data_IF_165213902693
#
_entry.id   IF_165213902693
#
_cell.length_a   1.000
_cell.length_b   1.000
_cell.length_c   1.000
_cell.angle_alpha   90.00
_cell.angle_beta   90.00
_cell.angle_gamma   90.00
#
_symmetry.space_group_name_H-M   'P 1'
#
loop_
_entity.id
_entity.type
_entity.pdbx_description
1 polymer ?
#
# COMPACT_ATOMS: atom_id res chain seq x y z
N UNK A 1 -12.33 31.22 -3.27
CA UNK A 1 -12.68 30.65 -1.42
C UNK A 1 -14.08 30.13 -1.68
N UNK A 2 -14.52 28.93 -1.31
CA UNK A 2 -15.66 28.11 -1.43
C UNK A 2 -16.67 29.20 0.20
N UNK A 3 -17.47 29.55 0.05
CA UNK A 3 -18.72 30.47 1.03
C UNK A 3 -19.55 30.21 1.17
N UNK A 4 -20.35 29.16 0.63
CA UNK A 4 -21.28 29.07 0.66
C UNK A 4 -21.55 27.84 0.43
N UNK A 5 -22.95 26.94 0.58
CA UNK A 5 -23.19 25.44 -0.07
C UNK A 5 -23.29 25.44 -1.48
N UNK A 6 -24.36 26.65 -1.97
CA UNK A 6 -23.94 26.46 -3.79
C UNK A 6 -22.78 26.44 -4.25
N UNK A 7 -21.74 26.99 -3.91
CA UNK A 7 -20.15 27.49 -4.29
C UNK A 7 -19.80 25.66 -4.08
N UNK A 8 -19.95 24.86 -3.17
CA UNK A 8 -19.66 23.87 -2.65
C UNK A 8 -20.14 22.79 -4.17
N UNK A 9 -21.34 22.95 -3.78
CA UNK A 9 -22.31 22.12 -4.86
C UNK A 9 -21.63 22.44 -6.90
N UNK A 10 -21.36 23.77 -6.56
CA UNK A 10 -20.96 23.86 -8.33
C UNK A 10 -19.37 23.64 -8.35
N UNK A 11 -18.46 23.79 -7.46
CA UNK A 11 -17.35 23.19 -7.29
C UNK A 11 -17.21 21.67 -7.77
N UNK A 12 -18.37 20.93 -6.68
CA UNK A 12 -18.44 19.42 -6.84
C UNK A 12 -18.83 19.06 -8.48
N UNK A 13 -19.96 20.23 -8.56
CA UNK A 13 -20.26 19.06 -9.91
C UNK A 13 -18.86 19.49 -11.00
N UNK A 14 -18.05 20.73 -11.00
CA UNK A 14 -17.06 20.84 -11.99
C UNK A 14 -16.07 19.87 -11.83
N UNK A 15 -15.54 19.35 -10.70
CA UNK A 15 -14.77 18.39 -10.24
C UNK A 15 -15.31 17.08 -11.52
N UNK A 16 -16.50 16.65 -11.28
CA UNK A 16 -17.26 15.57 -11.34
C UNK A 16 -17.01 15.79 -12.90
N UNK A 17 -17.76 17.17 -13.49
CA UNK A 17 -17.40 17.26 -14.65
C UNK A 17 -16.31 16.89 -15.47
N UNK A 18 -15.00 17.69 -14.42
CA UNK A 18 -13.65 17.38 -14.94
C UNK A 18 -13.05 16.10 -14.84
N UNK A 19 -13.31 14.99 -14.22
CA UNK A 19 -13.38 13.80 -13.59
C UNK A 19 -14.36 12.70 -14.75
N UNK A 20 -15.22 13.38 -15.11
CA UNK A 20 -15.89 12.43 -16.44
C UNK A 20 -15.31 12.85 -17.96
N UNK A 21 -14.34 13.52 -17.92
CA UNK A 21 -13.40 13.94 -19.03
C UNK A 21 -11.74 13.32 -18.81
N UNK A 22 -11.60 12.83 -18.01
CA UNK A 22 -10.36 12.19 -17.65
C UNK A 22 -10.58 10.67 -18.14
N UNK A 23 -9.43 10.34 -19.09
CA UNK A 23 -9.75 8.78 -19.18
C UNK A 23 -8.33 8.39 -18.55
N UNK A 24 -8.77 7.33 -17.44
CA UNK A 24 -7.65 7.19 -16.06
C UNK A 24 -6.82 6.40 -17.04
N UNK A 25 -5.38 7.22 -16.97
CA UNK A 25 -4.17 5.99 -16.79
C UNK A 25 -4.31 5.56 -15.28
N UNK A 26 -3.45 4.62 -15.36
CA UNK A 26 -3.80 3.50 -13.69
C UNK A 26 -3.47 4.36 -12.60
N UNK A 27 -2.66 5.71 -12.54
CA UNK A 27 -2.75 6.52 -11.37
C UNK A 27 -3.22 7.43 -10.98
N UNK A 28 -4.24 7.79 -12.50
CA UNK A 28 -5.80 8.84 -11.94
C UNK A 28 -6.63 8.07 -11.44
N UNK A 29 -6.92 6.89 -11.18
CA UNK A 29 -7.79 6.21 -10.65
C UNK A 29 -8.13 5.98 -9.44
N UNK A 30 -6.32 6.46 -8.73
CA UNK A 30 -5.90 6.26 -7.39
C UNK A 30 -6.39 7.36 -6.98
N UNK A 31 -6.10 8.94 -7.88
CA UNK A 31 -6.51 9.62 -7.38
C UNK A 31 -8.09 9.81 -7.47
N UNK A 32 -8.45 9.56 -7.71
CA UNK A 32 -10.51 9.85 -8.55
C UNK A 32 -11.05 8.83 -6.90
N UNK A 33 -10.50 7.96 -6.68
CA UNK A 33 -11.11 6.95 -5.39
C UNK A 33 -10.69 7.76 -4.14
N UNK A 34 -9.32 8.68 -4.00
CA UNK A 34 -8.76 9.25 -3.12
C UNK A 34 -9.81 10.49 -2.31
N UNK A 35 -10.17 10.91 -3.87
CA UNK A 35 -11.18 12.48 -3.71
C UNK A 35 -12.49 12.03 -3.82
N UNK A 36 -13.09 11.29 -4.08
CA UNK A 36 -14.46 10.62 -3.62
C UNK A 36 -14.73 10.50 -2.48
N UNK A 37 -13.96 9.23 -1.60
CA UNK A 37 -13.32 8.96 -0.12
C UNK A 37 -13.65 10.62 0.81
N UNK A 38 -12.45 11.00 0.33
CA UNK A 38 -12.32 13.17 0.89
C UNK A 38 -14.09 13.61 0.74
N UNK A 39 -14.73 13.37 -0.65
CA UNK A 39 -16.20 14.52 -0.71
C UNK A 39 -17.05 13.86 0.32
N UNK A 40 -17.05 12.23 0.88
CA UNK A 40 -18.07 11.86 0.90
C UNK A 40 -18.29 11.72 2.65
N UNK A 41 -16.78 12.16 3.42
CA UNK A 41 -16.41 12.52 4.85
C UNK A 41 -16.70 13.83 4.69
N UNK A 42 -16.04 14.75 3.61
CA UNK A 42 -16.37 16.39 3.49
C UNK A 42 -17.89 16.45 3.24
N UNK A 43 -19.01 15.80 2.96
CA UNK A 43 -20.31 15.92 3.34
C UNK A 43 -21.01 15.40 4.83
N UNK A 44 -20.78 14.68 5.05
CA UNK A 44 -21.09 14.16 6.68
C UNK A 44 -21.05 15.57 7.90
N UNK A 45 -19.29 15.45 7.06
CA UNK A 45 -18.76 16.80 8.47
C UNK A 45 -19.59 18.58 7.81
N UNK A 46 -20.01 18.08 7.01
CA UNK A 46 -21.14 19.40 6.30
C UNK A 46 -22.40 19.74 6.71
N UNK A 47 -23.05 18.53 6.89
CA UNK A 47 -24.54 18.30 7.66
C UNK A 47 -24.93 18.34 9.35
N UNK A 48 -23.91 18.00 10.00
CA UNK A 48 -23.74 18.66 11.73
C UNK A 48 -24.05 19.65 11.51
N UNK A 49 -25.22 19.86 11.47
CA UNK A 49 -26.02 21.45 11.92
C UNK A 49 -26.16 21.36 13.71
N UNK A 50 -25.39 21.96 14.17
CA UNK A 50 -25.21 21.91 15.81
C UNK A 50 -24.39 23.23 16.05
N UNK A 51 -24.48 24.77 16.73
CA UNK A 51 -23.85 25.28 17.24
C UNK A 51 -22.35 24.44 18.14
N UNK A 52 -22.02 23.41 18.15
CA UNK A 52 -21.05 22.65 18.24
C UNK A 52 -20.07 22.04 17.09
N UNK A 53 -20.17 22.58 16.27
CA UNK A 53 -19.28 21.95 15.12
C UNK A 53 -17.80 21.96 16.04
N UNK A 54 -17.16 21.05 15.52
CA UNK A 54 -15.69 20.90 16.14
C UNK A 54 -15.05 21.99 15.19
N UNK A 55 -14.19 22.64 15.97
CA UNK A 55 -13.28 23.31 15.54
C UNK A 55 -12.52 22.81 14.33
N UNK A 56 -12.43 22.82 13.21
CA UNK A 56 -11.36 22.09 12.19
C UNK A 56 -10.01 22.25 13.06
N UNK A 57 -9.34 21.67 13.38
CA UNK A 57 -8.00 21.62 13.66
C UNK A 57 -7.64 22.06 11.88
N UNK A 58 -6.94 22.81 11.29
CA UNK A 58 -6.54 22.90 10.27
C UNK A 58 -6.25 21.72 9.90
N UNK A 59 -6.57 21.08 8.49
CA UNK A 59 -6.43 19.50 8.08
C UNK A 59 -4.61 20.05 8.38
N UNK A 60 -4.02 18.87 9.13
CA UNK A 60 -2.76 18.82 8.65
C UNK A 60 -2.39 17.69 7.37
N UNK A 61 -2.62 18.32 6.27
CA UNK A 61 -1.94 17.42 5.37
C UNK A 61 -1.14 16.97 4.99
N UNK A 62 -0.18 17.01 6.29
CA UNK A 62 1.58 16.04 6.42
C UNK A 62 0.27 14.52 6.34
N UNK A 63 1.04 13.91 5.36
CA UNK A 63 0.89 12.20 5.14
C UNK A 63 0.26 11.59 6.79
N UNK A 64 -1.26 11.05 6.31
CA UNK A 64 -1.54 10.61 7.09
C UNK A 64 -0.68 9.42 7.45
N UNK A 65 -0.44 8.70 9.02
CA UNK A 65 0.09 7.54 8.92
C UNK A 65 -0.67 6.07 8.64
N UNK A 66 -0.64 5.56 7.61
CA UNK A 66 -0.96 4.07 7.01
C UNK A 66 -1.29 3.37 8.60
N UNK A 67 -2.31 3.40 9.16
CA UNK A 67 -1.77 2.26 10.62
C UNK A 67 -1.83 1.20 10.48
N UNK A 68 -2.56 0.32 9.53
CA UNK A 68 -3.03 -0.85 9.14
C UNK A 68 -1.22 -1.54 8.53
N UNK A 69 -0.59 -0.63 7.63
CA UNK A 69 0.81 -1.12 7.61
C UNK A 69 1.86 -1.00 8.59
N UNK A 70 1.61 -0.19 9.31
CA UNK A 70 2.46 -0.11 10.18
C UNK A 70 1.97 -1.08 11.64
N UNK A 71 1.11 -1.23 11.64
CA UNK A 71 0.52 -2.20 12.56
C UNK A 71 0.93 -3.41 12.27
N UNK A 72 1.14 -3.96 10.36
CA UNK A 72 1.51 -5.14 10.34
C UNK A 72 2.79 -5.45 10.59
N UNK A 73 3.63 -4.36 10.78
CA UNK A 73 5.12 -5.02 10.69
C UNK A 73 5.19 -4.67 12.25
N UNK A 74 4.71 -3.87 12.85
CA UNK A 74 4.92 -3.95 14.11
C UNK A 74 4.85 -5.09 14.94
N UNK A 75 3.92 -5.71 14.74
CA UNK A 75 3.43 -7.84 15.24
C UNK A 75 4.00 -8.38 14.50
N UNK A 76 5.45 -8.46 13.44
CA UNK A 76 6.23 -9.00 13.18
C UNK A 76 7.10 -9.50 13.95
N UNK A 77 7.07 -11.32 14.26
CA UNK A 77 8.24 -11.90 15.11
C UNK A 77 9.68 -11.61 14.27
N UNK A 78 10.86 -11.09 15.29
CA UNK A 78 11.70 -11.07 14.49
C UNK A 78 12.25 -12.48 14.65
N UNK A 79 13.07 -12.86 13.30
CA UNK A 79 13.81 -14.07 13.14
C UNK A 79 14.97 -13.73 12.16
N UNK A 80 16.34 -13.88 13.48
CA UNK A 80 17.40 -13.96 12.88
C UNK A 80 18.03 -15.12 11.98
N UNK A 81 18.61 -15.15 10.53
CA UNK A 81 18.88 -16.16 9.28
C UNK A 81 20.04 -16.00 9.36
N UNK A 82 20.55 -16.89 8.58
CA UNK A 82 22.04 -17.04 8.08
C UNK A 82 21.80 -16.48 6.50
N UNK A 83 20.38 -17.16 6.05
CA UNK A 83 20.40 -16.73 4.48
C UNK A 83 19.20 -16.74 4.31
N UNK A 84 18.87 -16.48 2.87
CA UNK A 84 17.49 -15.72 2.65
C UNK A 84 16.59 -17.27 2.23
N UNK A 85 17.10 -18.29 2.21
CA UNK A 85 16.66 -19.78 2.41
C UNK A 85 16.26 -20.11 3.58
N UNK A 86 16.40 -19.23 4.81
CA UNK A 86 16.31 -19.82 6.36
C UNK A 86 14.60 -19.10 6.64
N UNK A 87 13.93 -18.68 5.87
CA UNK A 87 12.48 -17.78 5.78
C UNK A 87 12.20 -18.22 4.22
N UNK A 88 11.04 -19.15 4.63
CA UNK A 88 10.27 -19.82 3.05
C UNK A 88 8.87 -19.92 3.71
N UNK A 89 8.19 -19.68 2.31
CA UNK A 89 6.61 -19.46 2.28
C UNK A 89 6.14 -18.40 3.19
N UNK A 90 5.04 -18.49 3.69
CA UNK A 90 4.60 -17.36 4.87
C UNK A 90 5.09 -16.98 5.72
N UNK A 91 6.78 -17.41 5.96
CA UNK A 91 7.31 -16.78 7.09
C UNK A 91 7.36 -15.30 6.79
N UNK A 92 7.27 -14.71 5.67
CA UNK A 92 7.71 -13.39 5.42
C UNK A 92 6.43 -12.71 5.71
N UNK A 93 5.18 -13.43 5.61
CA UNK A 93 3.82 -12.66 6.95
C UNK A 93 4.05 -12.84 8.35
N UNK A 94 4.84 -13.34 8.70
CA UNK A 94 4.95 -13.48 10.32
C UNK A 94 5.74 -13.20 10.67
N UNK A 95 6.96 -12.96 10.04
CA UNK A 95 8.25 -12.75 10.51
C UNK A 95 9.09 -11.45 9.72
N UNK A 96 10.26 -10.79 10.54
CA UNK A 96 10.69 -9.82 9.86
C UNK A 96 12.16 -10.82 9.87
N UNK A 97 12.48 -10.22 8.81
CA UNK A 97 14.12 -10.82 8.54
C UNK A 97 14.64 -10.43 7.64
N UNK A 98 15.97 -9.91 7.70
CA UNK A 98 17.04 -9.58 7.21
C UNK A 98 18.01 -10.60 7.11
N UNK A 99 18.36 -11.42 5.57
CA UNK A 99 19.31 -12.38 5.21
C UNK A 99 20.29 -12.15 5.66
N UNK A 100 21.05 -12.90 6.36
CA UNK A 100 22.10 -12.69 7.03
C UNK A 100 22.40 -12.22 8.47
N UNK A 101 21.74 -11.61 8.99
CA UNK A 101 21.32 -11.29 10.08
C UNK A 101 21.20 -12.37 11.40
N UNK A 102 22.14 -12.74 12.35
CA UNK A 102 21.92 -13.71 12.88
C UNK A 102 21.94 -12.95 14.14
N UNK A 103 22.54 -11.88 14.36
CA UNK A 103 22.47 -10.75 16.17
C UNK A 103 20.65 -10.47 15.63
N UNK A 104 20.39 -10.55 17.22
CA UNK A 104 18.66 -10.33 17.41
C UNK A 104 18.16 -9.22 17.49
N UNK A 105 19.72 -8.30 18.48
CA UNK A 105 19.82 -6.31 18.79
C UNK A 105 19.78 -6.05 17.21
N UNK A 106 20.73 -6.56 16.39
CA UNK A 106 20.73 -5.95 15.19
C UNK A 106 19.60 -5.71 14.42
N UNK A 107 19.17 -7.24 14.21
CA UNK A 107 17.53 -7.02 13.57
C UNK A 107 16.34 -6.45 14.47
N UNK A 108 16.33 -6.01 15.50
CA UNK A 108 15.08 -5.60 16.60
C UNK A 108 15.73 -4.04 15.79
N UNK A 109 16.97 -3.51 15.79
CA UNK A 109 17.23 -1.93 15.24
C UNK A 109 16.97 -1.53 13.55
N UNK A 110 16.93 -2.88 12.78
CA UNK A 110 17.12 -3.01 11.41
C UNK A 110 15.12 -2.64 11.51
N UNK A 111 14.76 -3.80 11.87
CA UNK A 111 12.91 -3.44 11.86
C UNK A 111 12.05 -2.51 12.71
N UNK A 112 13.10 -1.30 13.53
CA UNK A 112 12.32 -0.03 13.67
C UNK A 112 12.80 0.61 12.85
N UNK A 113 13.72 0.81 12.15
CA UNK A 113 14.38 1.39 11.31
C UNK A 113 13.37 1.18 9.78
N UNK A 114 12.95 0.15 9.77
CA UNK A 114 12.00 -0.36 8.80
C UNK A 114 10.46 0.39 8.61
N UNK A 115 10.16 0.36 10.13
CA UNK A 115 8.68 0.62 10.92
C UNK A 115 9.05 2.50 10.71
N UNK A 116 9.75 3.02 10.86
CA UNK A 116 10.06 4.61 10.39
C UNK A 116 10.03 4.54 9.11
N UNK A 117 10.51 3.51 8.72
CA UNK A 117 10.39 3.84 6.61
C UNK A 117 9.25 3.54 6.31
N UNK A 118 8.24 3.06 6.78
CA UNK A 118 6.92 3.03 6.84
C UNK A 118 6.03 4.49 6.96
N UNK A 119 6.11 4.74 8.27
CA UNK A 119 5.93 6.16 8.28
C UNK A 119 6.83 7.46 7.40
N UNK A 120 7.57 7.44 6.78
CA UNK A 120 8.36 8.63 6.55
C UNK A 120 8.39 8.07 4.71
N UNK A 121 8.48 7.13 4.28
CA UNK A 121 8.72 6.64 3.45
C UNK A 121 10.20 6.67 2.67
N UNK A 122 11.11 7.43 3.40
CA UNK A 122 12.03 8.15 3.28
C UNK A 122 13.65 6.73 3.05
N UNK A 123 13.72 6.26 2.33
CA UNK A 123 14.66 5.58 1.71
C UNK A 123 16.12 5.83 2.02
N UNK A 124 16.62 7.41 2.12
CA UNK A 124 17.97 8.03 2.75
C UNK A 124 18.03 7.63 3.86
N UNK A 125 16.79 8.27 4.60
CA UNK A 125 17.02 8.14 5.67
C UNK A 125 17.52 6.70 6.08
N UNK A 126 16.75 6.06 6.16
CA UNK A 126 16.62 4.14 6.19
C UNK A 126 18.45 3.92 5.81
N UNK A 127 18.97 4.58 4.82
CA UNK A 127 20.00 4.17 4.32
C UNK A 127 21.34 4.21 5.08
N UNK A 128 20.96 5.85 5.80
CA UNK A 128 21.92 6.30 6.90
C UNK A 128 21.74 5.10 8.29
N UNK A 129 20.78 4.57 8.40
CA UNK A 129 20.82 3.87 9.75
C UNK A 129 21.39 2.39 8.90
N UNK A 130 20.77 2.13 8.12
CA UNK A 130 21.46 0.80 7.09
C UNK A 130 23.29 0.63 7.60
N UNK A 131 24.07 2.26 7.12
CA UNK A 131 25.41 2.47 7.34
C UNK A 131 25.86 2.83 8.91
N UNK A 132 24.89 2.75 9.71
CA UNK A 132 25.21 2.85 11.31
C UNK A 132 25.14 1.43 11.55
N UNK A 133 23.86 0.66 11.34
CA UNK A 133 23.95 -0.89 12.25
C UNK A 133 25.60 -1.48 12.12
N UNK A 134 25.71 -1.57 10.45
CA UNK A 134 26.46 -1.82 9.75
C UNK A 134 27.93 -2.17 10.33
N UNK A 135 28.26 -0.47 10.61
CA UNK A 135 29.38 -0.19 11.20
C UNK A 135 28.90 -0.76 12.74
N UNK A 136 28.09 -0.38 13.42
CA UNK A 136 28.09 -0.32 15.06
C UNK A 136 28.08 -2.34 15.14
N UNK A 137 28.15 -2.90 14.34
CA UNK A 137 27.65 -4.09 14.06
C UNK A 137 28.79 -5.31 13.65
N UNK A 138 29.62 -4.53 12.69
CA UNK A 138 30.76 -5.45 12.31
C UNK A 138 29.97 -6.35 11.07
N UNK A 139 29.08 -5.95 10.69
CA UNK A 139 28.04 -6.71 9.89
C UNK A 139 28.95 -6.83 8.39
N UNK A 140 29.34 -8.05 7.91
CA UNK A 140 29.75 -8.54 6.77
C UNK A 140 28.80 -9.02 5.81
N UNK A 141 28.16 -8.20 4.63
CA UNK A 141 26.98 -8.74 4.18
C UNK A 141 27.08 -8.79 2.45
N UNK A 142 26.50 -9.68 1.86
CA UNK A 142 26.52 -9.94 0.73
C UNK A 142 26.01 -9.39 -0.25
N UNK A 143 26.42 -8.84 -1.44
CA UNK A 143 26.15 -7.76 -2.08
C UNK A 143 26.09 -6.46 -2.21
N UNK A 144 26.10 -5.42 -3.34
CA UNK A 144 26.24 -4.17 -3.31
C UNK A 144 25.77 -2.87 -2.04
N UNK A 145 25.76 -2.18 -1.46
CA UNK A 145 25.73 -1.95 -0.39
C UNK A 145 23.80 -1.28 -0.73
N UNK A 146 24.00 -0.23 -2.36
CA UNK A 146 23.00 0.09 -2.29
C UNK A 146 21.61 -0.51 -2.83
N UNK A 147 22.05 -2.03 -3.49
CA UNK A 147 21.04 -3.29 -3.76
C UNK A 147 20.83 -3.50 -2.41
N UNK A 148 21.49 -3.40 -1.08
CA UNK A 148 21.09 -4.40 -0.07
C UNK A 148 20.04 -3.67 0.62
N UNK A 149 20.25 -1.89 0.28
CA UNK A 149 19.16 -0.91 1.11
C UNK A 149 17.77 -0.90 0.49
N UNK A 150 17.82 -1.01 -1.14
CA UNK A 150 16.58 -1.28 -1.63
C UNK A 150 15.83 -2.36 -1.51
N UNK A 151 16.75 -3.59 -1.47
CA UNK A 151 16.00 -4.77 -1.05
C UNK A 151 15.25 -4.63 -0.38
N UNK A 152 16.38 -4.67 0.99
CA UNK A 152 15.65 -4.80 2.43
C UNK A 152 14.60 -3.63 2.70
N UNK A 153 14.60 -2.48 2.15
CA UNK A 153 13.52 -1.41 2.18
C UNK A 153 12.06 -1.50 1.77
N UNK A 154 12.41 -1.97 0.22
CA UNK A 154 11.26 -1.68 -0.80
C UNK A 154 10.37 -3.31 -0.76
N UNK A 155 11.14 -4.13 -0.33
CA UNK A 155 10.53 -5.74 0.27
C UNK A 155 9.56 -5.19 1.53
N UNK A 156 9.77 -4.61 2.47
CA UNK A 156 9.36 -5.11 4.02
C UNK A 156 8.55 -3.85 3.65
N UNK A 157 8.72 -2.26 2.80
CA UNK A 157 7.80 -1.08 2.73
C UNK A 157 6.26 -1.80 2.08
N UNK A 158 6.66 -2.51 0.71
CA UNK A 158 5.87 -2.80 -0.36
C UNK A 158 4.98 -4.08 0.46
N UNK A 159 5.75 -4.84 0.95
CA UNK A 159 4.85 -6.46 1.78
C UNK A 159 3.77 -5.75 2.68
N UNK A 160 3.96 -4.58 3.48
CA UNK A 160 3.49 -4.73 4.61
C UNK A 160 2.46 -2.88 3.76
N UNK A 161 2.70 -2.14 3.37
CA UNK A 161 1.77 -1.57 2.37
C UNK A 161 0.26 -2.38 1.90
N UNK A 162 1.01 -3.52 0.95
CA UNK A 162 -0.10 -4.68 0.47
C UNK A 162 -0.57 -5.33 1.67
N UNK A 163 -0.15 -5.49 2.73
CA UNK A 163 -1.62 -6.55 4.24
C UNK A 163 -2.25 -5.19 4.57
N UNK A 164 -1.58 -4.06 4.57
CA UNK A 164 -2.76 -3.22 5.05
C UNK A 164 -3.68 -2.82 4.68
N UNK A 165 -3.28 -3.27 2.76
CA UNK A 165 -4.55 -2.57 1.80
C UNK A 165 -5.24 -3.77 2.17
N UNK A 166 -5.23 -5.21 1.92
CA UNK A 166 -5.85 -6.30 2.25
C UNK A 166 -5.92 -6.25 3.19
N UNK A 167 -6.22 -5.79 4.43
CA UNK A 167 -6.73 -5.44 5.86
C UNK A 167 -8.04 -4.41 5.31
N UNK A 168 -7.63 -3.14 5.04
CA UNK A 168 -9.16 -2.73 4.49
C UNK A 168 -9.77 -3.09 3.26
N UNK A 169 -9.48 -3.82 2.41
CA UNK A 169 -10.20 -4.53 1.24
C UNK A 169 -11.10 -5.70 2.07
N UNK A 170 -10.88 -6.31 2.91
CA UNK A 170 -11.32 -6.86 3.18
C UNK A 170 -12.69 -6.41 4.51
N UNK A 171 -12.79 -5.17 4.95
CA UNK A 171 -13.17 -4.85 5.77
C UNK A 171 -14.94 -5.30 5.30
N UNK A 172 -15.71 -5.73 6.29
CA UNK A 172 -17.04 -6.16 5.74
C UNK A 172 -18.18 -4.98 5.28
N UNK A 173 -17.58 -3.94 5.34
CA UNK A 173 -18.58 -2.45 4.46
C UNK A 173 -17.79 -2.64 2.86
N UNK A 174 -16.32 -2.30 2.93
CA UNK A 174 -15.61 -2.53 1.99
C UNK A 174 -16.27 -3.50 0.86
N UNK A 175 -16.43 -4.43 1.37
CA UNK A 175 -16.54 -5.99 0.36
C UNK A 175 -18.08 -5.66 0.02
N UNK A 176 -18.71 -5.34 0.98
CA UNK A 176 -20.28 -5.08 0.22
C UNK A 176 -20.53 -4.02 -1.20
N UNK A 177 -19.73 -3.09 -1.02
CA UNK A 177 -19.63 -1.85 -1.76
C UNK A 177 -18.68 -2.46 -3.22
N UNK A 178 -17.60 -3.16 -2.99
CA UNK A 178 -16.42 -3.38 -3.82
C UNK A 178 -16.39 -4.91 -3.69
N UNK A 179 -17.24 -5.81 -4.41
CA UNK A 179 -17.17 -7.20 -4.00
C UNK A 179 -15.83 -7.61 -5.15
N UNK A 180 -15.72 -7.30 -5.99
CA UNK A 180 -14.57 -7.28 -6.97
C UNK A 180 -13.40 -6.65 -7.16
N UNK A 181 -12.33 -7.48 -6.80
CA UNK A 181 -10.67 -6.88 -7.42
C UNK A 181 -10.40 -7.71 -8.52
N UNK A 182 -9.44 -6.77 -8.66
CA UNK A 182 -8.80 -6.43 -10.44
C UNK A 182 -7.39 -6.73 -9.94
N UNK A 183 -6.68 -7.92 -10.41
CA UNK A 183 -5.19 -7.58 -10.21
C UNK A 183 -4.82 -7.00 -11.32
N UNK A 184 -3.56 -5.77 -10.83
CA UNK A 184 -2.86 -4.53 -11.32
C UNK A 184 -1.55 -5.18 -11.66
N UNK A 185 -0.92 -5.37 -12.84
CA UNK A 185 0.76 -5.60 -13.06
C UNK A 185 1.28 -4.51 -12.89
N UNK A 186 2.11 -4.25 -12.52
CA UNK A 186 2.93 -3.00 -12.30
C UNK A 186 4.98 -3.45 -13.03
N UNK A 187 5.38 -3.08 -13.48
CA UNK A 187 6.95 -3.22 -13.36
C UNK A 187 7.27 -2.01 -13.30
N UNK A 188 7.77 -1.60 -12.10
CA UNK A 188 8.92 0.10 -11.67
C UNK A 188 10.62 -0.68 -11.31
N UNK A 189 10.90 -2.02 -12.34
CA UNK A 189 12.16 -1.84 -12.71
C UNK A 189 12.96 -1.53 -13.70
N UNK A 190 13.99 -1.07 -13.60
CA UNK A 190 14.98 -0.56 -14.66
C UNK A 190 16.07 -0.87 -14.39
N UNK A 191 16.21 -2.14 -15.95
CA UNK A 191 15.25 -2.16 -17.25
C UNK A 191 14.20 -2.79 -16.93
N UNK A 192 12.77 -2.38 -17.58
CA UNK A 192 12.22 -3.39 -17.47
C UNK A 192 11.80 -4.72 -17.40
N UNK A 193 11.46 -5.40 -16.31
CA UNK A 193 11.73 -6.95 -16.68
C UNK A 193 10.46 -7.57 -16.46
N UNK A 194 9.31 -7.56 -17.11
CA UNK A 194 7.87 -8.15 -16.36
C UNK A 194 8.08 -9.83 -15.96
N UNK A 195 7.46 -9.95 -15.69
CA UNK A 195 7.13 -11.89 -15.20
C UNK A 195 6.12 -12.28 -16.55
N UNK A 196 5.96 -12.66 -17.18
CA UNK A 196 5.01 -13.33 -18.26
C UNK A 196 3.89 -13.34 -17.00
N UNK A 197 4.12 -14.38 -15.78
CA UNK A 197 2.32 -14.82 -15.26
C UNK A 197 2.26 -13.48 -14.47
N UNK A 198 2.57 -12.57 -14.40
CA UNK A 198 2.23 -11.25 -13.37
C UNK A 198 1.18 -10.34 -15.01
N UNK A 199 2.15 -10.80 -16.20
CA UNK A 199 1.49 -10.03 -16.62
C UNK A 199 0.30 -10.60 -17.62
N UNK A 200 0.04 -12.15 -17.46
CA UNK A 200 -1.27 -12.77 -18.12
C UNK A 200 -2.21 -12.26 -17.03
N UNK A 201 -2.19 -11.87 -15.65
CA UNK A 201 -2.80 -11.85 -14.42
C UNK A 201 -3.35 -10.34 -14.60
N UNK A 202 -2.68 -9.66 -15.47
CA UNK A 202 -3.67 -8.26 -15.59
C UNK A 202 -4.98 -7.74 -15.82
N UNK A 203 -5.49 -7.45 -15.06
CA UNK A 203 -6.75 -7.39 -15.19
C UNK A 203 -7.92 -7.69 -15.30
N UNK A 204 -6.84 -9.30 -14.60
CA UNK A 204 -7.97 -10.38 -14.08
C UNK A 204 -9.09 -9.89 -13.22
N UNK A 205 -9.86 -10.29 -12.83
CA UNK A 205 -11.14 -9.76 -12.08
C UNK A 205 -12.03 -11.15 -11.20
N UNK A 206 -12.03 -11.04 -10.01
CA UNK A 206 -12.10 -12.04 -9.45
C UNK A 206 -13.08 -11.76 -8.42
N UNK A 207 -13.96 -12.36 -7.43
CA UNK A 207 -14.72 -12.10 -6.25
C UNK A 207 -13.82 -11.94 -5.43
N UNK A 208 -13.63 -11.25 -4.30
CA UNK A 208 -12.82 -10.69 -3.43
C UNK A 208 -12.77 -12.03 -2.21
N UNK A 209 -13.36 -13.13 -2.55
CA UNK A 209 -13.93 -13.93 -1.44
C UNK A 209 -12.99 -15.27 -2.10
N UNK A 210 -12.39 -15.00 -2.94
CA UNK A 210 -12.28 -16.27 -4.51
C UNK A 210 -10.94 -16.21 -3.88
N UNK A 211 -10.54 -18.32 -3.74
CA UNK A 211 -9.40 -18.71 -3.32
C UNK A 211 -8.10 -18.39 -3.47
N UNK A 212 -8.26 -17.86 -4.74
CA UNK A 212 -7.09 -17.32 -5.76
C UNK A 212 -6.39 -16.24 -5.12
N UNK A 213 -7.21 -15.40 -4.39
CA UNK A 213 -6.35 -14.22 -3.43
C UNK A 213 -5.85 -14.77 -2.26
N UNK A 214 -6.21 -15.55 -1.93
CA UNK A 214 -5.42 -16.19 -0.88
C UNK A 214 -3.39 -17.39 -1.16
N UNK A 215 -3.43 -17.20 -2.50
CA UNK A 215 -2.18 -17.54 -2.80
C UNK A 215 -1.14 -16.68 -3.62
N UNK A 216 -2.22 -16.02 -4.58
CA UNK A 216 -1.46 -15.04 -5.36
C UNK A 216 -1.80 -13.38 -5.34
N UNK A 217 -2.71 -12.98 -3.97
CA UNK A 217 -2.60 -11.57 -3.55
C UNK A 217 -1.02 -10.62 -3.52
N UNK A 218 -1.07 -9.76 -4.34
CA UNK A 218 0.68 -9.36 -4.76
C UNK A 218 1.23 -8.88 -3.04
N UNK A 219 2.45 -8.66 -2.83
CA UNK A 219 3.03 -9.08 -4.51
C UNK A 219 3.82 -10.74 -3.84
N UNK A 220 3.90 -11.42 -4.88
CA UNK A 220 3.85 -12.44 -5.04
C UNK A 220 5.62 -12.92 -5.61
N UNK A 221 6.25 -12.20 -5.64
CA UNK A 221 7.79 -12.25 -5.87
C UNK A 221 8.30 -10.67 -5.45
N UNK A 222 9.99 -11.66 -5.08
CA UNK A 222 11.13 -10.28 -5.15
C UNK A 222 10.85 -9.16 -6.10
N UNK A 223 10.33 -8.16 -5.32
CA UNK A 223 10.90 -6.70 -6.35
C UNK A 223 9.32 -6.88 -7.05
N UNK A 224 8.31 -7.26 -6.66
CA UNK A 224 6.86 -7.58 -7.35
C UNK A 224 6.25 -5.98 -7.22
N UNK A 225 5.56 -5.20 -8.36
CA UNK A 225 5.38 -3.92 -7.94
C UNK A 225 3.55 -4.11 -8.25
N UNK A 226 3.32 -5.13 -8.65
CA UNK A 226 1.53 -5.40 -8.60
C UNK A 226 1.05 -5.51 -7.64
N UNK A 227 -0.03 -4.71 -7.68
CA UNK A 227 -1.56 -4.21 -6.98
C UNK A 227 -2.97 -5.22 -7.69
N UNK A 228 -3.74 -4.46 -6.24
CA UNK A 228 -4.95 -4.78 -6.24
C UNK A 228 -6.08 -3.83 -6.25
N UNK A 229 -6.98 -3.74 -7.36
CA UNK A 229 -8.24 -2.46 -7.41
C UNK A 229 -9.38 -3.67 -6.84
N UNK A 230 -10.08 -3.00 -6.12
CA UNK A 230 -11.75 -3.21 -5.20
C UNK A 230 -12.51 -2.30 -6.79
N UNK A 231 -13.48 -3.20 -6.97
CA UNK A 231 -14.63 -3.06 -7.90
C UNK A 231 -15.75 -3.10 -7.54
N UNK A 232 -16.31 -1.75 -7.36
CA UNK A 232 -18.37 -1.88 -7.54
C UNK A 232 -18.60 -2.72 -8.73
N UNK A 233 -20.14 -3.35 -8.55
CA UNK A 233 -20.49 -3.92 -9.32
C UNK A 233 -20.59 -2.60 -10.93
N UNK A 234 -21.32 -1.71 -10.22
CA UNK A 234 -21.48 -1.16 -11.51
C UNK A 234 -19.98 -0.14 -12.81
N UNK A 235 -19.20 -0.49 -11.86
CA UNK A 235 -17.38 -0.42 -12.43
C UNK A 235 -17.15 -1.43 -13.46
N UNK A 236 -17.40 -2.62 -13.08
CA UNK A 236 -17.51 -4.08 -13.23
C UNK A 236 -17.80 -4.22 -14.41
N UNK A 237 -19.19 -3.68 -14.48
CA UNK A 237 -20.40 -3.34 -15.85
C UNK A 237 -19.72 -2.32 -16.78
N UNK A 238 -19.18 -1.25 -16.31
CA UNK A 238 -18.65 -0.56 -17.39
C UNK A 238 -17.23 -0.93 -18.32
N UNK A 239 -16.82 -1.53 -17.23
CA UNK A 239 -15.84 -2.15 -18.22
C UNK A 239 -16.17 -3.48 -19.51
N UNK A 240 -17.29 -3.62 -19.22
CA UNK A 240 -17.90 -4.63 -20.29
C UNK A 240 -17.94 -5.66 -19.53
N UNK A 241 -17.17 -6.48 -18.23
CA UNK A 241 -17.18 -7.63 -18.00
C UNK A 241 -18.57 -8.01 -16.97
N UNK A 242 -19.03 -8.98 -16.73
CA UNK A 242 -19.48 -9.85 -16.09
C UNK A 242 -19.38 -10.30 -15.00
N UNK A 243 -19.76 -10.23 -13.78
CA UNK A 243 -19.17 -10.70 -12.78
C UNK A 243 -19.21 -12.11 -12.57
N UNK A 244 -17.75 -12.73 -12.20
CA UNK A 244 -17.89 -14.26 -12.12
C UNK A 244 -18.98 -15.39 -11.64
#
# INVERSE_FOLDING_TARGET
AITSAEDFDAASRALLELAARWTPDAPGALAGQALELAGLEGREAAFADGDDAPAFAEPDFTRQEFREQIDFLTQKRLKPTRAWTDAMHGDHDRAFVVAGVTDLAMLEEFHAAIVEGARTYDIKAFAGEFDRLVEKYGWDYNGGRDWRIRTIFETNIRTSFMAGRLKQMRDPDMVKLRPYWMYVHADTRVPMNPRELHLAWDGLVLRWDDPWWDIYFPPNDWKCSCGVHSLSERQLVAMGKSGP
#
